data_IF_886040291798
#
_entry.id   IF_886040291798
#
_cell.length_a   1.000
_cell.length_b   1.000
_cell.length_c   1.000
_cell.angle_alpha   90.00
_cell.angle_beta   90.00
_cell.angle_gamma   90.00
#
_symmetry.space_group_name_H-M   'P 1'
#
loop_
_entity.id
_entity.type
_entity.pdbx_description
1 polymer ?
#
# COMPACT_ATOMS: atom_id res chain seq x y z
N UNK A 1 -58.76 18.63 -29.44
CA UNK A 1 -57.97 18.14 -28.72
C UNK A 1 -56.67 18.94 -28.14
N UNK A 2 -56.26 19.29 -26.80
CA UNK A 2 -55.11 20.02 -26.20
C UNK A 2 -55.09 19.59 -24.82
N UNK A 3 -55.98 18.71 -24.24
CA UNK A 3 -55.41 17.92 -22.64
C UNK A 3 -54.21 16.97 -22.95
N UNK A 4 -54.39 16.32 -24.11
CA UNK A 4 -53.28 15.43 -24.02
C UNK A 4 -52.04 15.57 -24.26
N UNK A 5 -51.79 16.70 -24.50
CA UNK A 5 -50.33 17.12 -24.82
C UNK A 5 -49.68 17.55 -23.22
N UNK A 6 -50.17 18.02 -22.42
CA UNK A 6 -49.93 18.70 -21.08
C UNK A 6 -49.69 17.22 -20.52
N UNK A 7 -50.42 16.33 -20.43
CA UNK A 7 -50.15 15.04 -19.90
C UNK A 7 -48.71 14.32 -19.66
N UNK A 8 -48.69 14.40 -21.43
CA UNK A 8 -47.01 14.03 -22.05
C UNK A 8 -45.92 14.66 -21.40
N UNK A 9 -46.35 16.07 -21.58
CA UNK A 9 -44.67 16.79 -21.06
C UNK A 9 -44.31 16.87 -19.39
N UNK A 10 -45.54 16.57 -18.52
CA UNK A 10 -45.20 16.52 -17.52
C UNK A 10 -44.49 15.26 -17.12
N UNK A 11 -45.35 14.24 -17.71
CA UNK A 11 -44.60 12.84 -17.88
C UNK A 11 -43.27 12.83 -17.93
N UNK A 12 -42.81 13.76 -18.97
CA UNK A 12 -40.93 13.53 -19.48
C UNK A 12 -40.38 14.06 -18.68
N UNK A 13 -41.15 15.45 -18.23
CA UNK A 13 -40.30 16.23 -16.97
C UNK A 13 -39.95 15.51 -16.39
N UNK A 14 -40.99 14.90 -15.09
CA UNK A 14 -41.08 13.89 -14.24
C UNK A 14 -39.82 12.87 -13.91
N UNK A 15 -39.86 12.16 -15.45
CA UNK A 15 -39.05 11.48 -16.22
C UNK A 15 -37.86 11.70 -15.64
N UNK A 16 -37.30 12.97 -16.27
CA UNK A 16 -36.07 13.36 -16.52
C UNK A 16 -35.56 13.49 -14.90
N UNK A 17 -36.41 13.87 -14.37
CA UNK A 17 -35.78 14.39 -12.99
C UNK A 17 -35.66 13.60 -12.27
N UNK A 18 -36.66 12.12 -12.27
CA UNK A 18 -36.11 10.76 -11.34
C UNK A 18 -34.25 10.21 -11.82
N UNK A 19 -34.29 10.42 -13.41
CA UNK A 19 -33.31 9.97 -14.04
C UNK A 19 -31.75 10.52 -13.51
N UNK A 20 -31.97 12.01 -12.94
CA UNK A 20 -31.60 12.90 -12.75
C UNK A 20 -30.60 12.61 -11.27
N UNK A 21 -32.31 11.87 -10.35
CA UNK A 21 -32.06 11.85 -9.33
C UNK A 21 -30.98 10.43 -8.72
N UNK A 22 -31.64 9.25 -9.83
CA UNK A 22 -30.46 8.39 -9.77
C UNK A 22 -29.34 8.16 -10.42
N UNK A 23 -28.97 8.94 -10.82
CA UNK A 23 -27.69 9.34 -11.80
C UNK A 23 -26.61 9.86 -10.71
N UNK A 24 -27.13 11.08 -9.76
CA UNK A 24 -26.49 11.46 -8.88
C UNK A 24 -26.08 10.49 -7.87
N UNK A 25 -27.30 9.73 -7.18
CA UNK A 25 -27.38 8.70 -5.79
C UNK A 25 -26.17 7.56 -6.43
N UNK A 26 -26.09 7.38 -7.73
CA UNK A 26 -25.41 5.80 -8.55
C UNK A 26 -23.82 6.62 -8.21
N UNK A 27 -23.52 8.11 -8.99
CA UNK A 27 -22.41 8.28 -8.70
C UNK A 27 -21.85 8.55 -7.55
N UNK A 28 -22.37 9.05 -6.40
CA UNK A 28 -22.04 9.26 -4.99
C UNK A 28 -21.65 7.89 -4.55
N UNK A 29 -22.70 6.50 -4.88
CA UNK A 29 -22.38 5.28 -4.23
C UNK A 29 -21.37 4.55 -5.11
N UNK A 30 -20.91 4.90 -6.20
CA UNK A 30 -19.56 4.62 -7.13
C UNK A 30 -18.27 4.91 -6.72
N UNK A 31 -18.58 6.21 -5.52
CA UNK A 31 -17.06 6.97 -5.23
C UNK A 31 -17.13 5.54 -3.64
N UNK A 32 -16.65 4.83 -3.79
CA UNK A 32 -15.92 3.47 -3.09
C UNK A 32 -15.28 4.70 -2.04
N UNK A 33 -15.69 4.51 -1.12
CA UNK A 33 -14.56 4.91 -0.04
C UNK A 33 -13.23 4.05 0.11
N UNK A 34 -12.54 4.97 -0.64
CA UNK A 34 -10.99 4.79 -0.76
C UNK A 34 -10.61 4.41 0.79
N UNK A 35 -10.91 3.03 0.91
CA UNK A 35 -9.68 2.58 2.68
C UNK A 35 -8.31 2.69 1.81
N UNK A 36 -7.81 3.75 1.52
CA UNK A 36 -6.24 3.91 1.76
C UNK A 36 -6.15 4.50 2.92
N UNK A 37 -6.25 3.34 4.21
CA UNK A 37 -6.00 3.35 5.47
C UNK A 37 -5.00 4.39 5.28
N UNK A 38 -5.50 5.45 6.59
CA UNK A 38 -4.65 6.19 7.00
C UNK A 38 -3.13 6.35 7.35
N UNK A 39 -2.61 6.22 6.50
CA UNK A 39 -1.25 5.88 6.05
C UNK A 39 -0.67 7.06 7.31
N UNK A 40 -0.46 6.47 8.24
CA UNK A 40 0.58 6.91 9.40
C UNK A 40 1.73 7.08 8.26
N UNK A 41 2.25 8.13 7.69
CA UNK A 41 3.50 7.86 6.66
C UNK A 41 3.99 8.88 7.61
N UNK A 42 4.23 8.61 9.17
CA UNK A 42 5.03 9.95 9.97
C UNK A 42 5.76 8.55 10.45
N UNK A 43 6.47 8.04 9.56
CA UNK A 43 7.50 6.59 10.81
C UNK A 43 8.02 6.46 9.29
N UNK A 44 8.96 6.88 8.68
CA UNK A 44 10.31 5.78 8.30
C UNK A 44 10.42 4.41 9.30
N UNK A 45 9.82 3.09 8.33
CA UNK A 45 9.84 2.12 9.09
C UNK A 45 10.98 2.10 10.01
N UNK A 46 10.42 1.96 11.39
CA UNK A 46 12.23 2.23 12.42
C UNK A 46 12.35 0.37 12.88
N UNK A 47 12.88 0.48 11.64
CA UNK A 47 14.33 -0.94 12.00
C UNK A 47 15.18 -0.47 12.89
N UNK A 48 15.34 0.75 12.52
CA UNK A 48 16.17 2.04 13.81
C UNK A 48 16.12 1.53 15.15
N UNK A 49 15.56 0.72 15.55
CA UNK A 49 15.11 -0.09 16.85
C UNK A 49 15.76 -0.82 17.32
N UNK A 50 16.63 -1.71 15.99
CA UNK A 50 17.39 -2.94 16.88
C UNK A 50 18.47 -2.18 16.75
N UNK A 51 19.20 -2.44 17.72
CA UNK A 51 20.92 -2.20 18.55
C UNK A 51 21.66 -3.21 17.23
N UNK A 52 21.06 -3.85 16.30
CA UNK A 52 21.89 -4.84 15.83
C UNK A 52 21.71 -4.94 14.07
N UNK A 53 22.71 -4.03 13.56
CA UNK A 53 22.46 -3.26 11.90
C UNK A 53 22.38 -4.96 11.09
N UNK A 54 21.41 -5.48 10.58
CA UNK A 54 21.06 -6.68 9.89
C UNK A 54 20.32 -7.50 10.43
N UNK A 55 20.12 -7.20 11.79
CA UNK A 55 18.83 -7.79 12.37
C UNK A 55 17.49 -7.30 11.87
N UNK A 56 16.96 -7.78 10.60
CA UNK A 56 15.94 -7.61 10.50
C UNK A 56 14.29 -7.62 10.74
N UNK A 57 14.55 -9.55 10.91
CA UNK A 57 13.33 -9.98 11.58
C UNK A 57 13.46 -9.73 13.37
N UNK A 58 14.17 -9.34 13.82
CA UNK A 58 14.15 -8.59 15.27
C UNK A 58 14.11 -9.93 16.43
N UNK A 59 15.14 -10.81 16.05
CA UNK A 59 14.95 -12.06 16.95
C UNK A 59 16.34 -12.29 17.99
N UNK A 60 17.22 -10.54 17.29
CA UNK A 60 18.29 -11.15 18.31
C UNK A 60 19.08 -11.24 17.73
N UNK A 61 19.21 -11.66 16.69
CA UNK A 61 20.64 -11.85 15.95
C UNK A 61 20.84 -11.69 14.59
N UNK A 62 21.85 -11.75 13.54
CA UNK A 62 22.26 -11.28 12.37
C UNK A 62 22.43 -12.98 11.67
N UNK A 63 22.01 -13.44 11.03
CA UNK A 63 21.47 -14.73 10.45
C UNK A 63 21.07 -15.12 9.02
N UNK A 64 20.81 -16.47 8.69
CA UNK A 64 20.40 -16.73 6.92
C UNK A 64 19.22 -16.94 7.32
N UNK A 65 18.15 -16.64 8.24
CA UNK A 65 16.86 -15.91 7.83
C UNK A 65 16.46 -14.09 7.54
N UNK A 66 17.40 -13.08 8.59
CA UNK A 66 17.68 -12.09 7.73
C UNK A 66 18.03 -11.85 6.31
N UNK A 67 19.16 -12.94 5.80
CA UNK A 67 19.52 -12.77 4.25
C UNK A 67 18.52 -13.20 3.52
N UNK A 68 17.59 -14.19 3.96
CA UNK A 68 16.13 -14.72 3.31
C UNK A 68 15.22 -13.39 2.93
N UNK A 69 15.12 -12.89 3.77
CA UNK A 69 14.39 -11.79 3.66
C UNK A 69 14.58 -11.07 2.47
N UNK A 70 16.21 -10.67 2.37
CA UNK A 70 16.74 -9.42 1.55
C UNK A 70 16.77 -10.26 -0.03
N UNK A 71 16.88 -11.82 0.56
CA UNK A 71 16.61 -12.76 -1.21
C UNK A 71 15.05 -12.42 -1.50
N UNK A 72 14.27 -12.23 -0.51
CA UNK A 72 12.82 -12.67 -1.39
C UNK A 72 12.54 -11.29 -2.01
N UNK A 73 12.76 -10.26 -1.13
CA UNK A 73 12.49 -8.76 -2.03
C UNK A 73 13.63 -8.52 -3.39
N UNK A 74 14.61 -9.24 -3.32
CA UNK A 74 15.75 -9.23 -3.99
C UNK A 74 15.03 -10.29 -6.05
N UNK A 75 15.45 -8.95 -7.01
CA UNK A 75 16.06 -7.61 -7.56
C UNK A 75 14.53 -6.75 -6.77
N UNK A 76 15.11 -5.95 -6.60
CA UNK A 76 13.48 -4.38 -6.50
C UNK A 76 14.34 -3.06 -6.46
N UNK A 77 13.70 -2.44 -7.08
CA UNK A 77 14.22 -1.13 -7.02
C UNK A 77 12.99 -0.65 -6.19
N UNK A 78 13.30 0.59 -6.03
CA UNK A 78 12.39 2.04 -5.32
C UNK A 78 11.80 2.37 -6.20
N UNK A 79 11.67 1.96 -7.82
CA UNK A 79 10.39 2.43 -8.57
C UNK A 79 9.60 1.39 -8.88
N UNK A 80 9.78 -0.09 -8.42
CA UNK A 80 8.93 -1.05 -8.52
C UNK A 80 8.47 -1.53 -8.14
N UNK A 81 6.95 -2.06 -8.34
CA UNK A 81 5.57 -2.33 -7.48
C UNK A 81 6.10 -3.21 -6.33
N UNK A 82 7.42 -3.99 -6.20
CA UNK A 82 7.74 -4.70 -5.09
C UNK A 82 7.96 -3.87 -3.66
N UNK A 83 8.63 -2.27 -4.43
CA UNK A 83 9.45 -1.85 -3.27
C UNK A 83 8.50 -1.34 -1.81
N UNK A 84 6.96 -1.57 -2.13
CA UNK A 84 6.19 -1.47 -0.65
C UNK A 84 5.72 -2.65 -0.53
N UNK A 85 6.23 -3.79 -0.90
CA UNK A 85 5.41 -5.11 -0.87
C UNK A 85 5.90 -5.78 0.46
N UNK A 86 5.08 -6.17 1.92
CA UNK A 86 5.30 -7.14 2.64
C UNK A 86 6.08 -8.19 2.28
N UNK A 87 7.34 -8.58 2.64
CA UNK A 87 8.12 -10.11 2.22
C UNK A 87 8.37 -10.19 3.94
N UNK A 88 8.35 -10.33 4.92
CA UNK A 88 8.04 -10.76 5.87
C UNK A 88 7.35 -10.22 7.05
N UNK A 89 8.02 -10.11 8.45
CA UNK A 89 7.15 -9.65 9.72
C UNK A 89 8.32 -9.90 10.58
N UNK A 90 8.77 -9.17 11.99
CA UNK A 90 9.32 -9.00 12.97
C UNK A 90 8.99 -10.17 14.22
N UNK A 91 9.86 -11.18 14.94
CA UNK A 91 10.11 -11.49 15.29
C UNK A 91 9.15 -11.15 17.01
N UNK A 92 9.98 -9.82 16.89
CA UNK A 92 8.87 -9.21 18.36
C UNK A 92 7.67 -8.25 17.54
N UNK A 93 6.12 -8.72 17.89
CA UNK A 93 5.29 -7.69 17.95
C UNK A 93 4.83 -8.09 16.62
N UNK A 94 5.45 -8.72 15.96
CA UNK A 94 4.77 -9.43 14.79
C UNK A 94 4.04 -7.82 13.40
N UNK A 95 5.32 -7.33 13.52
CA UNK A 95 5.01 -6.11 12.38
C UNK A 95 5.35 -6.35 11.21
N UNK A 96 4.65 -6.05 10.24
CA UNK A 96 5.09 -5.82 9.02
C UNK A 96 6.76 -5.67 8.35
N UNK A 97 6.88 -6.53 7.40
CA UNK A 97 8.61 -5.85 7.12
C UNK A 97 8.23 -5.94 5.29
N UNK A 98 8.77 -4.42 5.10
CA UNK A 98 8.60 -4.11 3.71
C UNK A 98 9.80 -4.19 3.01
N UNK A 99 10.01 -3.74 1.68
CA UNK A 99 10.87 -4.43 0.67
C UNK A 99 11.88 -2.96 0.81
N UNK A 100 11.00 -2.28 1.09
CA UNK A 100 11.96 -0.90 1.23
C UNK A 100 13.01 -0.37 2.75
N UNK A 101 12.10 -2.20 3.27
CA UNK A 101 13.54 -1.48 4.73
C UNK A 101 14.45 -2.72 4.66
N UNK A 102 14.68 -3.36 3.48
CA UNK A 102 15.45 -3.93 3.43
C UNK A 102 16.88 -3.23 2.16
N UNK A 103 16.65 -2.30 1.95
CA UNK A 103 17.82 -1.14 1.29
C UNK A 103 19.09 -0.87 2.95
N UNK A 104 19.62 -1.79 3.13
CA UNK A 104 20.73 -1.71 3.82
C UNK A 104 21.81 -0.84 3.94
N UNK A 105 22.25 -0.51 2.47
CA UNK A 105 22.96 0.50 1.65
C UNK A 105 22.92 1.36 1.52
N UNK A 106 21.37 1.88 1.07
CA UNK A 106 20.70 3.11 0.38
C UNK A 106 21.27 3.54 -0.38
N UNK A 107 21.73 2.28 -1.46
CA UNK A 107 21.73 2.53 -2.97
C UNK A 107 20.78 2.11 -4.24
N UNK A 108 18.78 2.26 -3.19
CA UNK A 108 17.69 2.13 -3.89
C UNK A 108 17.61 1.03 -4.51
N UNK A 109 18.36 0.00 -4.27
CA UNK A 109 18.05 -1.48 -5.21
C UNK A 109 18.29 -2.42 -4.01
N UNK A 110 17.69 -3.83 -3.48
CA UNK A 110 17.11 -4.84 -2.96
C UNK A 110 18.07 -5.95 -4.00
N UNK A 111 19.58 -6.16 -3.51
CA UNK A 111 20.29 -6.97 -3.93
C UNK A 111 21.00 -7.72 -2.91
N UNK A 112 22.71 -8.69 -2.68
CA UNK A 112 22.98 -8.99 -2.39
C UNK A 112 24.10 -8.01 -2.03
N UNK A 113 24.37 -6.90 -2.34
CA UNK A 113 25.07 -5.67 -1.72
C UNK A 113 24.43 -5.50 -0.58
N UNK A 114 23.04 -5.58 0.06
CA UNK A 114 22.30 -5.29 1.00
C UNK A 114 22.74 -6.62 2.06
N UNK A 115 22.95 -7.79 1.72
CA UNK A 115 23.33 -8.72 2.36
C UNK A 115 24.75 -8.29 2.82
N UNK A 116 25.46 -8.16 2.31
CA UNK A 116 27.04 -7.69 2.47
C UNK A 116 26.96 -6.39 3.40
N UNK A 117 25.96 -5.46 3.24
CA UNK A 117 25.68 -4.58 4.51
C UNK A 117 25.40 -5.02 5.64
N UNK A 118 24.54 -6.33 5.83
CA UNK A 118 24.51 -7.00 7.21
C UNK A 118 25.67 -6.72 8.01
N UNK A 119 27.07 -7.41 7.91
CA UNK A 119 28.07 -7.15 8.74
C UNK A 119 29.20 -6.46 8.92
N UNK A 120 28.68 -5.20 8.24
CA UNK A 120 29.41 -3.67 8.35
C UNK A 120 29.30 -2.91 9.30
N UNK A 121 29.95 -2.73 10.56
CA UNK A 121 30.68 -1.75 11.69
C UNK A 121 32.05 -1.25 11.59
#
# INVERSE_FOLDING_TARGET
MQKEKGSVAVIIVLTLIVILAIGIGFFFLMKSPSNNASSTTNGKGDLSQTSLKGDINRDGAVDAEDADLIRKASPCNHVDPCWNKVVGKTKDGDNPIYASDLDLNHDDNINELDTSAMSTE
#
